data_IF_149912413672
#
_entry.id   IF_149912413672
#
_cell.length_a   1.000
_cell.length_b   1.000
_cell.length_c   1.000
_cell.angle_alpha   90.00
_cell.angle_beta   90.00
_cell.angle_gamma   90.00
#
_symmetry.space_group_name_H-M   'P 1'
#
loop_
_entity.id
_entity.type
_entity.pdbx_description
1 polymer ?
#
# COMPACT_ATOMS: atom_id res chain seq x y z
N UNK A 1 -7.86 8.53 12.32
CA UNK A 1 -8.52 6.64 12.44
C UNK A 1 -8.07 6.50 11.01
N UNK A 2 -7.66 4.69 11.39
CA UNK A 2 -7.00 4.61 10.01
C UNK A 2 -8.31 3.30 9.66
N UNK A 3 -9.00 2.86 8.11
CA UNK A 3 -9.35 2.05 7.98
C UNK A 3 -9.16 1.71 6.36
N UNK A 4 -9.66 0.41 6.42
CA UNK A 4 -9.46 -0.84 5.43
C UNK A 4 -10.97 -1.45 4.82
N UNK A 5 -11.23 -0.64 3.41
CA UNK A 5 -12.20 -1.08 2.60
C UNK A 5 -12.45 -2.66 2.30
N UNK A 6 -14.02 -3.38 2.72
CA UNK A 6 -14.11 -4.32 2.80
C UNK A 6 -13.75 -5.59 1.67
N UNK A 7 -13.54 -5.29 0.51
CA UNK A 7 -12.61 -5.63 -0.62
C UNK A 7 -11.22 -5.73 -0.61
N UNK A 8 -10.89 -4.85 0.16
CA UNK A 8 -9.17 -4.80 0.13
C UNK A 8 -8.43 -5.85 1.19
N UNK A 9 -9.73 -5.40 2.37
CA UNK A 9 -9.14 -6.33 3.56
C UNK A 9 -9.19 -8.23 3.04
N UNK A 10 -10.13 -8.54 1.71
CA UNK A 10 -10.58 -10.35 1.26
C UNK A 10 -9.47 -10.28 0.68
N UNK A 11 -9.03 -9.23 -0.01
CA UNK A 11 -8.02 -9.35 -1.29
C UNK A 11 -6.32 -9.71 -0.60
N UNK A 12 -6.59 -8.71 0.28
CA UNK A 12 -4.71 -8.35 0.52
C UNK A 12 -4.53 -9.07 1.90
N UNK A 13 -3.40 -10.01 2.26
CA UNK A 13 -3.60 -10.65 3.19
C UNK A 13 -3.14 -9.20 4.65
N UNK A 14 -3.41 -10.07 6.04
CA UNK A 14 -3.55 -9.41 6.78
C UNK A 14 -1.91 -8.48 6.98
N UNK A 15 -0.83 -9.37 6.98
CA UNK A 15 0.66 -9.48 7.00
C UNK A 15 0.83 -8.54 6.37
N UNK A 16 0.51 -8.26 5.01
CA UNK A 16 0.33 -7.63 3.78
C UNK A 16 0.00 -5.82 4.50
N UNK A 17 -1.10 -5.69 4.72
CA UNK A 17 -1.75 -4.82 5.17
C UNK A 17 -0.68 -4.42 6.13
N UNK A 18 -0.54 -4.77 6.93
CA UNK A 18 0.47 -3.86 8.03
C UNK A 18 2.23 -3.62 7.57
N UNK A 19 2.30 -4.75 6.45
CA UNK A 19 3.81 -3.99 5.66
C UNK A 19 3.15 -2.50 5.32
N UNK A 20 1.82 -2.45 4.22
CA UNK A 20 1.87 -1.52 3.76
C UNK A 20 1.61 0.18 4.36
N UNK A 21 0.79 -0.16 5.66
CA UNK A 21 0.69 0.56 6.80
C UNK A 21 1.86 1.25 7.16
N UNK A 22 2.78 0.29 7.38
CA UNK A 22 4.41 0.48 7.78
C UNK A 22 5.15 1.63 6.99
N UNK A 23 4.91 0.97 5.42
CA UNK A 23 5.55 1.69 4.54
C UNK A 23 5.05 3.40 4.46
N UNK A 24 3.95 3.34 4.44
CA UNK A 24 3.16 4.58 4.03
C UNK A 24 3.76 5.07 5.50
N UNK A 25 3.81 4.54 7.16
CA UNK A 25 4.27 5.89 8.03
C UNK A 25 5.88 6.28 7.99
N UNK A 26 6.39 5.39 7.10
CA UNK A 26 7.79 5.07 6.71
C UNK A 26 8.49 5.80 5.60
N UNK A 27 7.79 6.14 4.88
CA UNK A 27 7.65 7.52 3.63
C UNK A 27 9.06 8.23 4.14
N UNK A 28 10.18 7.81 2.95
CA UNK A 28 11.36 8.56 3.11
C UNK A 28 11.67 10.00 2.01
N UNK A 29 9.77 10.41 1.70
CA UNK A 29 9.66 11.61 1.11
C UNK A 29 9.91 13.08 2.09
N UNK A 30 10.13 13.87 1.43
CA UNK A 30 10.65 15.11 2.39
C UNK A 30 8.88 15.31 2.85
N UNK A 31 8.01 15.59 2.42
CA UNK A 31 6.83 15.73 2.44
C UNK A 31 6.08 14.19 2.25
N UNK A 32 4.82 14.12 3.34
CA UNK A 32 4.18 12.96 2.74
C UNK A 32 3.10 13.14 2.11
N UNK A 33 2.47 13.19 0.66
CA UNK A 33 1.05 13.40 0.11
C UNK A 33 0.40 12.94 0.72
N UNK A 34 -1.00 13.04 0.21
CA UNK A 34 -2.40 12.73 0.94
C UNK A 34 -2.52 11.37 0.06
N UNK A 35 -2.45 10.99 -1.29
CA UNK A 35 -2.76 9.73 -1.96
C UNK A 35 -1.54 9.04 -2.09
N UNK A 36 -1.24 8.11 -1.77
CA UNK A 36 0.41 6.93 -2.16
C UNK A 36 -0.30 5.84 -2.95
N UNK A 37 0.04 5.17 -3.65
CA UNK A 37 -0.30 3.93 -4.69
C UNK A 37 0.65 3.03 -3.97
N UNK A 38 0.17 1.69 -3.86
CA UNK A 38 1.18 0.78 -3.84
C UNK A 38 0.76 -0.73 -4.72
N UNK A 39 1.89 -0.85 -5.68
CA UNK A 39 1.28 -1.96 -6.74
C UNK A 39 2.07 -2.96 -5.99
N UNK A 40 1.09 -4.16 -5.83
CA UNK A 40 1.73 -5.67 -5.41
C UNK A 40 1.90 -6.40 -6.58
N UNK A 41 2.58 -7.26 -6.44
CA UNK A 41 3.22 -7.73 -7.98
C UNK A 41 3.77 -9.02 -7.06
N UNK A 42 2.91 -10.33 -7.46
CA UNK A 42 3.11 -11.70 -7.00
C UNK A 42 4.09 -12.56 -7.64
N UNK A 43 5.26 -12.52 -6.84
CA UNK A 43 6.53 -13.69 -7.47
C UNK A 43 6.61 -14.81 -6.78
N UNK A 44 7.40 -15.65 -7.65
CA UNK A 44 7.41 -16.92 -6.71
C UNK A 44 8.14 -17.17 -5.22
N UNK A 45 7.60 -17.34 -4.33
CA UNK A 45 7.94 -17.42 -3.12
C UNK A 45 8.11 -15.61 -2.10
N UNK A 46 7.77 -14.86 -2.91
CA UNK A 46 7.61 -12.89 -2.15
C UNK A 46 6.47 -12.23 -3.10
N UNK A 47 6.45 -11.50 -2.35
CA UNK A 47 5.44 -9.53 -2.85
C UNK A 47 6.39 -8.70 -2.65
N UNK A 48 6.36 -8.45 -4.36
CA UNK A 48 7.24 -7.34 -4.28
C UNK A 48 6.17 -6.27 -4.10
N UNK A 49 6.38 -4.78 -3.44
CA UNK A 49 5.63 -3.64 -3.36
C UNK A 49 6.33 -2.95 -3.84
N UNK A 50 5.64 -2.05 -5.01
CA UNK A 50 6.56 -0.59 -5.54
C UNK A 50 5.64 0.07 -4.92
N UNK A 51 6.17 0.92 -3.92
CA UNK A 51 5.66 2.38 -3.40
C UNK A 51 6.07 3.50 -3.93
N UNK A 52 4.78 4.52 -4.25
CA UNK A 52 4.98 5.78 -4.91
C UNK A 52 3.94 6.58 -4.19
N UNK A 53 4.53 7.95 -4.18
CA UNK A 53 3.45 9.38 -4.26
C UNK A 53 4.04 10.24 -5.60
N UNK A 54 3.08 11.00 -5.77
CA UNK A 54 3.14 12.41 -6.54
C UNK A 54 4.02 13.78 -6.56
N UNK A 55 3.43 14.13 -5.45
CA UNK A 55 4.07 15.60 -4.87
C UNK A 55 3.90 15.40 -3.83
N UNK A 56 5.69 15.21 -3.14
CA UNK A 56 6.89 15.49 -3.96
C UNK A 56 7.28 13.92 -4.89
N UNK A 57 7.47 13.78 -6.07
CA UNK A 57 8.14 12.51 -6.50
C UNK A 57 8.84 12.06 -5.41
N UNK A 58 8.30 10.59 -5.27
CA UNK A 58 9.05 9.66 -4.22
C UNK A 58 8.80 8.58 -4.71
N UNK A 59 10.03 7.34 -4.57
CA UNK A 59 9.24 5.69 -5.12
C UNK A 59 10.12 5.31 -4.00
N UNK A 60 9.74 3.80 -3.58
CA UNK A 60 10.19 2.53 -3.05
C UNK A 60 10.05 0.99 -3.17
N UNK A 61 11.05 0.47 -3.77
CA UNK A 61 10.37 -0.97 -3.84
C UNK A 61 10.92 -1.75 -2.64
N UNK A 62 9.89 -2.79 -2.02
CA UNK A 62 10.05 -4.00 -0.63
C UNK A 62 10.27 -4.89 -1.79
N UNK A 63 10.37 -5.87 -1.22
CA UNK A 63 10.88 -7.45 -1.24
C UNK A 63 10.44 -8.29 -0.01
N UNK A 64 9.10 -9.24 0.02
CA UNK A 64 8.51 -9.66 1.05
C UNK A 64 8.17 -11.05 0.89
N UNK A 65 9.10 -11.84 2.08
CA UNK A 65 9.19 -13.37 1.75
C UNK A 65 7.87 -13.66 2.03
N UNK A 66 6.95 -14.29 1.40
CA UNK A 66 5.22 -14.94 1.96
C UNK A 66 5.24 -15.97 0.64
N UNK A 67 4.26 -16.88 0.79
CA UNK A 67 3.98 -17.68 0.52
C UNK A 67 2.26 -17.32 -0.09
N UNK A 68 1.93 -15.96 0.56
CA UNK A 68 0.56 -15.36 0.27
C UNK A 68 0.55 -14.39 -0.53
N UNK A 69 1.57 -14.54 -1.41
CA UNK A 69 1.49 -13.13 -2.45
C UNK A 69 0.39 -12.74 -3.28
N UNK A 70 -0.22 -11.38 -3.65
CA UNK A 70 -1.05 -11.57 -4.36
C UNK A 70 -0.20 -10.21 -5.28
N UNK A 71 -1.21 -10.01 -7.05
CA UNK A 71 -1.13 -9.00 -7.89
C UNK A 71 -2.40 -8.06 -7.49
N UNK A 72 -2.08 -6.86 -6.88
CA UNK A 72 -3.61 -5.76 -6.87
C UNK A 72 -2.89 -4.12 -6.94
N UNK A 73 -3.34 -3.67 -6.92
CA UNK A 73 -3.41 -2.01 -6.98
C UNK A 73 -3.65 -1.63 -5.81
N UNK A 74 -3.26 -0.74 -4.81
CA UNK A 74 -3.83 -0.70 -3.26
C UNK A 74 -3.54 1.08 -3.41
N UNK A 75 -4.20 1.73 -3.02
CA UNK A 75 -4.20 3.13 -2.22
C UNK A 75 -4.14 3.06 -0.95
N UNK A 76 -3.69 4.11 -0.59
CA UNK A 76 -3.43 5.05 0.85
C UNK A 76 -4.16 6.07 0.25
N UNK A 77 -5.28 6.61 1.20
CA UNK A 77 -5.81 7.88 0.92
C UNK A 77 -5.98 9.07 2.31
N UNK A 78 -4.88 9.53 2.54
CA UNK A 78 -5.43 10.16 3.92
C UNK A 78 -6.39 11.79 3.35
N UNK A 79 -7.19 11.93 4.06
CA UNK A 79 -8.28 13.27 3.81
C UNK A 79 -8.68 14.10 5.00
N UNK A 80 -7.79 13.46 5.74
CA UNK A 80 -7.66 14.74 7.27
C UNK A 80 -8.15 13.82 8.40
N UNK A 81 -9.29 13.55 8.04
CA UNK A 81 -10.19 12.44 9.74
C UNK A 81 -9.49 11.36 9.12
N UNK A 82 -9.51 10.54 8.10
CA UNK A 82 -9.36 9.22 7.66
C UNK A 82 -7.81 9.10 6.91
N UNK A 83 -7.30 8.13 7.45
CA UNK A 83 -6.05 7.20 6.26
C UNK A 83 -6.97 6.22 6.18
N UNK A 84 -7.41 5.52 4.46
CA UNK A 84 -8.09 4.61 3.96
C UNK A 84 -7.27 4.13 2.87
N UNK A 85 -7.36 2.71 3.32
CA UNK A 85 -6.45 1.75 2.53
C UNK A 85 -8.18 0.76 1.84
N UNK A 86 -7.68 1.13 0.13
CA UNK A 86 -8.54 0.53 -0.77
C UNK A 86 -7.98 0.04 -1.87
N UNK A 87 -8.62 -0.85 -2.58
CA UNK A 87 -8.14 -1.22 -3.97
C UNK A 87 -7.96 -0.22 -5.22
N UNK A 88 -7.21 -0.08 -6.28
CA UNK A 88 -7.66 1.18 -6.80
C UNK A 88 -8.85 0.80 -7.73
N UNK A 89 -9.27 -0.28 -8.13
CA UNK A 89 -10.60 -0.75 -8.57
C UNK A 89 -12.13 -0.03 -8.04
N UNK A 90 -11.25 0.51 -6.51
CA UNK A 90 -12.90 0.81 -6.10
C UNK A 90 -12.94 2.18 -5.92
N UNK A 91 -11.47 2.60 -6.29
CA UNK A 91 -11.82 4.21 -6.13
C UNK A 91 -12.63 4.74 -7.03
#
# INVERSE_FOLDING_TARGET
MRVVTTNCDSRVPPSTQLTLWWMYDNTGAEERDYFHVFELTAKEGCQEIFHYQEQPEWQETLISFTDEAVTEKVYIINDGDHETMLLAEDY
#
